data_IF_834415465684
#
_entry.id   IF_834415465684
#
_cell.length_a   1.000
_cell.length_b   1.000
_cell.length_c   1.000
_cell.angle_alpha   90.00
_cell.angle_beta   90.00
_cell.angle_gamma   90.00
#
_symmetry.space_group_name_H-M   'P 1'
#
loop_
_entity.id
_entity.type
_entity.pdbx_description
1 polymer ?
#
# COMPACT_ATOMS: atom_id res chain seq x y z
N UNK A 1 19.35 14.22 2.33
CA UNK A 1 18.36 14.04 0.97
C UNK A 1 16.80 14.15 1.47
N UNK A 2 15.86 14.31 1.13
CA UNK A 2 14.45 14.62 1.95
C UNK A 2 13.74 13.32 1.31
N UNK A 3 13.36 12.28 2.13
CA UNK A 3 12.94 11.01 1.92
C UNK A 3 11.57 11.08 1.26
N UNK A 4 11.75 11.04 0.14
CA UNK A 4 9.66 11.55 -0.36
C UNK A 4 8.86 9.92 -0.01
N UNK A 5 8.19 10.63 0.34
CA UNK A 5 7.21 9.70 0.66
C UNK A 5 6.06 10.30 -0.31
N UNK A 6 5.49 8.27 -1.45
CA UNK A 6 4.07 8.40 -2.03
C UNK A 6 3.12 7.71 -1.81
N UNK A 7 2.14 8.60 -1.48
CA UNK A 7 0.97 8.31 -0.49
C UNK A 7 -0.30 7.56 -2.05
N UNK A 8 -0.48 6.42 -1.84
CA UNK A 8 -1.75 5.50 -2.43
C UNK A 8 -2.95 4.95 -1.37
N UNK A 9 -3.87 5.50 -2.06
CA UNK A 9 -5.25 5.02 -0.94
C UNK A 9 -5.98 3.90 -1.94
N UNK A 10 -6.36 2.87 -0.57
CA UNK A 10 -7.14 1.79 -1.23
C UNK A 10 -7.73 1.21 -0.01
N UNK A 11 -9.41 1.45 0.11
CA UNK A 11 -10.20 1.11 0.98
C UNK A 11 -10.37 2.19 2.07
N UNK A 12 -10.04 1.98 2.98
CA UNK A 12 -9.44 2.57 4.02
C UNK A 12 -8.40 2.31 4.64
N UNK A 13 -7.14 2.12 3.87
CA UNK A 13 -5.72 2.09 4.05
C UNK A 13 -4.42 2.47 3.00
N UNK A 14 -3.98 3.70 3.80
CA UNK A 14 -3.14 4.59 3.39
C UNK A 14 -1.31 3.38 3.09
N UNK A 15 -1.44 3.33 1.49
CA UNK A 15 0.00 2.68 1.23
C UNK A 15 1.37 3.81 1.26
N UNK A 16 1.92 3.58 1.88
CA UNK A 16 3.78 5.06 1.10
C UNK A 16 4.38 3.85 1.03
N UNK A 17 5.03 4.60 0.15
CA UNK A 17 6.17 4.33 -0.66
C UNK A 17 7.05 5.62 -0.54
N UNK A 18 8.78 4.93 -0.15
CA UNK A 18 9.78 5.25 0.65
C UNK A 18 11.14 5.08 -0.57
N UNK A 19 11.94 5.84 -1.08
CA UNK A 19 13.11 5.48 -1.58
C UNK A 19 14.20 6.06 -0.72
N UNK A 20 15.28 5.77 -0.13
CA UNK A 20 16.29 6.08 0.21
C UNK A 20 17.53 5.28 -0.29
N UNK A 21 18.63 6.00 -0.75
CA UNK A 21 20.03 5.21 -0.99
C UNK A 21 19.98 4.63 -0.12
N UNK A 22 20.52 4.79 1.15
CA UNK A 22 21.03 3.72 2.25
C UNK A 22 20.24 2.56 2.61
N UNK A 23 18.73 2.76 2.23
CA UNK A 23 17.92 1.68 3.16
C UNK A 23 16.90 1.05 2.03
N UNK A 24 17.34 1.52 0.78
CA UNK A 24 16.22 1.16 -0.79
C UNK A 24 14.86 1.34 -0.61
N UNK A 25 14.45 0.42 -1.18
CA UNK A 25 12.35 0.89 -1.44
C UNK A 25 11.81 0.34 -0.16
N UNK A 26 11.04 1.26 0.30
CA UNK A 26 10.34 0.52 1.01
C UNK A 26 8.69 1.26 0.90
N UNK A 27 7.82 0.65 2.27
CA UNK A 27 6.58 0.54 2.18
C UNK A 27 5.98 0.56 3.80
N UNK A 28 5.05 1.40 4.10
CA UNK A 28 4.28 1.73 5.24
C UNK A 28 3.00 1.24 4.63
N UNK A 29 2.01 0.93 5.56
CA UNK A 29 0.35 1.01 5.85
C UNK A 29 0.12 1.29 6.80
N UNK A 30 -0.86 2.18 6.97
CA UNK A 30 -1.31 3.15 7.93
C UNK A 30 -2.90 3.37 7.65
N UNK A 31 -3.50 3.01 8.49
CA UNK A 31 -5.18 2.62 9.08
C UNK A 31 -5.86 4.21 8.23
N UNK A 32 -6.37 4.00 7.48
CA UNK A 32 -6.78 5.53 6.98
C UNK A 32 -7.66 6.58 7.95
N UNK A 33 -7.94 5.55 9.25
CA UNK A 33 -9.33 6.85 9.95
C UNK A 33 -7.88 7.69 10.63
N UNK A 34 -6.86 7.43 10.67
CA UNK A 34 -5.91 8.16 11.06
C UNK A 34 -5.51 9.50 11.79
N UNK A 35 -6.72 10.45 11.34
CA UNK A 35 -6.29 11.80 11.38
C UNK A 35 -5.65 12.13 12.31
N UNK A 36 -5.78 11.99 13.61
CA UNK A 36 -5.01 12.78 14.28
C UNK A 36 -3.38 12.11 14.28
N UNK A 37 -2.30 12.91 14.29
CA UNK A 37 -0.84 12.25 13.57
C UNK A 37 -0.18 11.68 14.59
N UNK A 38 -0.73 11.16 16.13
CA UNK A 38 -0.63 9.48 17.20
C UNK A 38 -0.87 8.52 16.54
N UNK A 39 -2.29 8.68 15.56
CA UNK A 39 -2.79 7.30 15.57
C UNK A 39 -2.11 6.67 14.01
N UNK A 40 -1.04 8.03 13.49
CA UNK A 40 -0.57 7.45 12.10
C UNK A 40 0.57 6.01 12.14
N UNK A 41 1.05 5.74 13.15
CA UNK A 41 1.63 4.50 13.44
C UNK A 41 1.21 3.48 12.12
N UNK A 42 2.33 3.45 11.54
CA UNK A 42 2.15 2.14 10.59
C UNK A 42 1.84 0.60 10.68
N UNK A 43 0.81 0.66 10.90
CA UNK A 43 0.32 -0.79 10.99
C UNK A 43 1.21 -1.94 10.56
N UNK A 44 2.27 -2.07 9.34
CA UNK A 44 3.05 -2.44 9.09
C UNK A 44 3.93 -2.21 8.10
N UNK A 45 5.07 -2.14 8.35
CA UNK A 45 6.07 -1.89 7.29
C UNK A 45 6.96 -2.47 6.78
N UNK A 46 7.76 -2.39 5.69
CA UNK A 46 8.31 -3.49 4.63
C UNK A 46 8.91 -2.87 3.93
N UNK A 47 9.74 -3.89 3.31
CA UNK A 47 10.95 -3.38 2.06
C UNK A 47 9.94 -4.09 0.64
N UNK A 48 10.40 -3.01 -0.12
CA UNK A 48 10.10 -3.63 -2.04
C UNK A 48 11.33 -4.48 -2.26
N UNK A 49 10.71 -5.40 -2.82
CA UNK A 49 11.15 -6.90 -3.03
C UNK A 49 11.31 -7.10 -4.62
N UNK A 50 12.28 -7.72 -5.45
CA UNK A 50 12.09 -8.24 -6.53
C UNK A 50 10.68 -9.28 -6.72
N UNK A 51 9.97 -8.97 -7.62
CA UNK A 51 8.34 -10.05 -7.70
C UNK A 51 7.38 -9.35 -7.13
N UNK A 52 7.79 -8.33 -5.91
CA UNK A 52 6.13 -7.71 -5.24
C UNK A 52 5.15 -6.83 -6.19
N UNK A 53 5.85 -6.66 -7.47
CA UNK A 53 5.06 -5.54 -8.26
C UNK A 53 3.63 -7.00 -8.97
N UNK A 54 4.71 -8.26 -9.07
CA UNK A 54 3.75 -9.26 -9.97
C UNK A 54 2.56 -9.60 -8.93
N UNK A 55 3.23 -9.94 -7.30
CA UNK A 55 2.10 -9.97 -6.46
C UNK A 55 1.19 -9.12 -6.35
N UNK A 56 1.41 -7.96 -6.33
CA UNK A 56 0.41 -7.25 -6.04
C UNK A 56 -0.54 -7.19 -7.66
N UNK A 57 0.38 -7.38 -8.95
CA UNK A 57 -1.12 -7.55 -9.54
C UNK A 57 -2.10 -8.34 -9.69
N UNK A 58 -1.20 -10.10 -9.14
CA UNK A 58 -2.31 -11.14 -9.33
C UNK A 58 -3.72 -10.58 -7.88
N UNK A 59 -3.24 -9.93 -7.04
CA UNK A 59 -4.27 -9.31 -5.99
C UNK A 59 -4.69 -8.72 -6.73
N UNK A 60 -4.89 -8.03 -7.36
CA UNK A 60 -5.77 -6.46 -8.42
C UNK A 60 -6.62 -7.39 -9.20
N UNK A 61 -5.82 -8.80 -10.39
CA UNK A 61 -6.66 -9.37 -11.02
C UNK A 61 -7.74 -10.47 -10.14
N UNK A 62 -7.23 -10.45 -8.70
CA UNK A 62 -8.28 -11.67 -8.08
C UNK A 62 -9.56 -10.44 -7.65
N UNK A 63 -9.20 -9.19 -7.09
CA UNK A 63 -10.52 -8.45 -7.00
C UNK A 63 -11.11 -8.19 -7.58
N UNK A 64 -10.84 -7.57 -9.18
CA UNK A 64 -11.38 -8.05 -10.21
C UNK A 64 -12.41 -8.87 -10.80
N UNK A 65 -12.00 -10.02 -10.74
CA UNK A 65 -12.85 -11.34 -10.69
C UNK A 65 -14.03 -10.92 -10.01
N UNK A 66 -13.74 -10.66 -8.52
CA UNK A 66 -14.38 -11.04 -7.05
C UNK A 66 -15.73 -9.41 -7.79
N UNK A 67 -15.21 -8.27 -8.02
CA UNK A 67 -15.89 -7.30 -8.47
C UNK A 67 -16.88 -7.59 -9.63
N UNK A 68 -16.44 -8.10 -10.97
CA UNK A 68 -16.81 -8.64 -11.45
C UNK A 68 -18.64 -10.08 -11.50
N UNK A 69 -17.87 -10.74 -10.56
CA UNK A 69 -18.96 -12.20 -9.97
C UNK A 69 -20.07 -11.45 -9.29
N UNK A 70 -20.09 -9.81 -9.33
CA UNK A 70 -21.05 -9.47 -8.25
C UNK A 70 -22.49 -8.89 -9.16
N UNK A 71 -22.24 -9.10 -10.52
CA UNK A 71 -23.26 -7.99 -11.29
C UNK A 71 -24.47 -8.81 -11.82
N UNK A 72 -24.98 -10.19 -11.30
CA UNK A 72 -25.83 -10.65 -11.47
C UNK A 72 -27.14 -11.09 -10.20
N UNK A 73 -27.82 -9.86 -9.73
CA UNK A 73 -28.97 -9.75 -8.77
C UNK A 73 -29.69 -8.64 -9.02
#
# INVERSE_FOLDING_TARGET
MSDHREPYWFGHVLFELTVAPETGAQFALVAGEADEARHRRPLFTGFIHAGMAAQLRALADRVEEIEGCGRDG
#
